data_IF_233583108524
#
_entry.id   IF_233583108524
#
_cell.length_a   1.000
_cell.length_b   1.000
_cell.length_c   1.000
_cell.angle_alpha   90.00
_cell.angle_beta   90.00
_cell.angle_gamma   90.00
#
_symmetry.space_group_name_H-M   'P 1'
#
loop_
_entity.id
_entity.type
_entity.pdbx_description
1 polymer ?
#
# COMPACT_ATOMS: atom_id res chain seq x y z
N UNK A 1 19.99 -1.58 -11.35
CA UNK A 1 20.69 -0.56 -10.96
C UNK A 1 19.98 0.93 -11.40
N UNK A 2 19.66 1.20 -12.90
CA UNK A 2 18.66 2.27 -13.00
C UNK A 2 17.54 2.66 -12.01
N UNK A 3 16.84 1.58 -11.58
CA UNK A 3 15.70 2.08 -10.45
C UNK A 3 15.81 1.98 -8.96
N UNK A 4 16.89 1.98 -8.86
CA UNK A 4 17.16 2.04 -7.53
C UNK A 4 17.86 3.97 -7.48
N UNK A 5 18.25 4.16 -8.29
CA UNK A 5 18.43 6.11 -8.42
C UNK A 5 17.43 6.99 -8.22
N UNK A 6 16.45 6.50 -8.64
CA UNK A 6 15.11 7.05 -9.05
C UNK A 6 14.29 7.12 -7.62
N UNK A 7 15.14 6.43 -6.75
CA UNK A 7 13.94 6.90 -5.05
C UNK A 7 14.51 7.65 -4.49
N UNK A 8 13.72 8.56 -3.84
CA UNK A 8 13.74 9.93 -3.16
C UNK A 8 13.22 10.27 -1.89
N UNK A 9 14.23 10.10 -0.69
CA UNK A 9 13.91 10.36 0.93
C UNK A 9 12.08 10.78 -0.03
N UNK A 10 11.63 10.45 1.28
CA UNK A 10 10.29 10.70 1.66
C UNK A 10 10.16 12.20 2.08
N UNK A 11 8.91 12.86 2.02
CA UNK A 11 9.30 14.50 2.04
C UNK A 11 8.46 14.48 3.69
N UNK A 12 9.37 15.07 4.52
CA UNK A 12 8.47 14.89 5.92
C UNK A 12 6.81 15.42 5.97
N UNK A 13 5.99 14.63 6.47
CA UNK A 13 4.70 14.84 6.54
C UNK A 13 4.36 16.05 7.54
N UNK A 14 4.09 16.87 6.67
CA UNK A 14 3.76 18.36 7.37
C UNK A 14 2.21 18.50 7.65
N UNK A 15 1.27 18.61 9.00
CA UNK A 15 0.38 19.28 9.33
C UNK A 15 -0.09 20.68 9.11
N UNK A 16 -0.80 20.35 7.69
CA UNK A 16 -1.28 21.56 7.51
C UNK A 16 -3.08 21.41 7.81
N UNK A 17 -3.30 22.23 8.16
CA UNK A 17 -4.41 22.67 8.21
C UNK A 17 -5.45 22.77 6.81
N UNK A 18 -5.21 20.84 6.43
CA UNK A 18 -6.18 20.69 4.78
C UNK A 18 -7.23 21.20 4.71
N UNK A 19 -7.83 21.34 3.69
CA UNK A 19 -9.61 20.87 3.25
C UNK A 19 -9.31 19.76 2.62
N UNK A 20 -10.42 18.56 3.61
CA UNK A 20 -10.57 17.69 2.22
C UNK A 20 -12.05 18.22 1.63
N UNK A 21 -12.10 17.76 0.32
CA UNK A 21 -13.25 18.00 -0.56
C UNK A 21 -14.40 17.24 0.35
N UNK A 22 -15.78 17.93 -0.68
CA UNK A 22 -17.03 17.64 0.69
C UNK A 22 -17.16 15.96 0.12
N UNK A 23 -17.78 15.18 1.09
CA UNK A 23 -18.21 13.92 1.64
C UNK A 23 -16.61 12.93 0.91
N UNK A 24 -15.59 13.83 1.14
CA UNK A 24 -13.75 13.12 0.94
C UNK A 24 -13.31 12.06 2.28
N UNK A 25 -14.02 12.91 3.58
CA UNK A 25 -13.34 13.04 4.58
C UNK A 25 -13.41 11.25 5.47
N UNK A 26 -14.17 10.58 5.13
CA UNK A 26 -14.68 9.60 5.34
C UNK A 26 -13.75 8.34 4.59
N UNK A 27 -13.76 8.55 3.25
CA UNK A 27 -12.78 7.72 2.29
C UNK A 27 -11.41 7.99 2.25
N UNK A 28 -11.21 9.07 2.66
CA UNK A 28 -9.83 9.64 3.52
C UNK A 28 -9.45 8.72 4.46
N UNK A 29 -9.95 8.78 5.63
CA UNK A 29 -10.28 8.04 6.83
C UNK A 29 -10.02 6.40 6.57
N UNK A 30 -10.89 5.96 5.85
CA UNK A 30 -10.72 4.66 5.31
C UNK A 30 -9.43 3.81 4.80
N UNK A 31 -8.61 4.47 3.83
CA UNK A 31 -7.74 4.64 3.53
C UNK A 31 -6.98 4.82 4.18
N UNK A 32 -6.37 5.39 4.84
CA UNK A 32 -5.37 5.88 6.14
C UNK A 32 -5.39 4.79 7.16
N UNK A 33 -6.42 4.12 7.40
CA UNK A 33 -6.92 2.95 8.57
C UNK A 33 -6.03 1.60 7.50
N UNK A 34 -6.06 1.84 6.43
CA UNK A 34 -5.29 0.57 5.81
C UNK A 34 -4.30 0.83 5.44
N UNK A 35 -3.64 1.76 5.88
CA UNK A 35 -1.90 1.46 5.89
C UNK A 35 -1.30 0.53 6.95
N UNK A 36 -1.90 0.03 7.61
CA UNK A 36 -1.99 -0.84 8.57
C UNK A 36 -1.13 -2.32 7.60
N UNK A 37 -1.42 -2.23 5.92
CA UNK A 37 -0.59 -3.22 5.42
C UNK A 37 0.91 -2.99 4.59
N UNK A 38 0.95 -2.04 4.92
CA UNK A 38 2.68 -1.38 4.47
C UNK A 38 3.58 -2.01 5.35
N UNK A 39 3.54 -2.35 6.70
CA UNK A 39 4.89 -3.50 7.19
C UNK A 39 4.11 -4.86 6.07
N UNK A 40 2.90 -5.35 6.76
CA UNK A 40 3.33 -6.88 5.82
C UNK A 40 3.43 -7.51 4.64
N UNK A 41 3.11 -5.69 3.80
CA UNK A 41 3.91 -5.93 2.51
C UNK A 41 5.55 -6.18 2.47
N UNK A 42 5.99 -5.40 3.13
CA UNK A 42 7.77 -5.41 3.62
C UNK A 42 7.88 -6.47 4.19
N UNK A 43 7.33 -7.51 4.97
CA UNK A 43 7.42 -8.68 5.56
C UNK A 43 6.94 -9.59 4.66
N UNK A 44 5.72 -9.72 3.79
CA UNK A 44 5.79 -10.73 2.88
C UNK A 44 7.47 -10.72 1.85
N UNK A 45 7.52 -9.65 1.54
CA UNK A 45 8.96 -9.49 0.48
C UNK A 45 10.28 -10.53 1.22
N UNK A 46 9.73 -9.97 2.56
CA UNK A 46 11.29 -10.23 3.50
C UNK A 46 11.37 -11.99 4.03
N UNK A 47 10.11 -12.53 3.92
CA UNK A 47 9.67 -13.92 3.61
C UNK A 47 9.87 -14.51 2.32
N UNK A 48 9.24 -13.73 1.28
CA UNK A 48 9.87 -14.40 -0.37
C UNK A 48 11.28 -14.12 -0.57
N UNK A 49 12.15 -13.50 -0.03
CA UNK A 49 13.60 -13.66 0.15
C UNK A 49 14.56 -14.91 0.58
N UNK A 50 13.64 -15.68 2.19
CA UNK A 50 14.16 -16.82 2.22
C UNK A 50 14.01 -18.09 1.19
N UNK A 51 12.98 -17.88 0.36
CA UNK A 51 12.76 -19.01 -0.68
C UNK A 51 13.70 -18.82 -1.59
N UNK A 52 13.44 -19.29 -2.94
CA UNK A 52 14.00 -19.08 -4.37
C UNK A 52 13.50 -18.27 -4.80
N UNK A 53 14.81 -17.32 -5.40
CA UNK A 53 14.88 -15.54 -6.19
C UNK A 53 15.11 -15.97 -7.51
N UNK A 54 14.75 -15.57 -8.30
CA UNK A 54 15.24 -15.41 -9.55
C UNK A 54 16.94 -14.97 -9.58
N UNK A 55 17.44 -15.99 -9.93
CA UNK A 55 18.87 -14.99 -11.02
C UNK A 55 19.30 -14.08 -11.69
N UNK A 56 18.49 -12.66 -10.87
CA UNK A 56 18.88 -11.63 -11.72
C UNK A 56 19.79 -10.73 -10.89
N UNK A 57 20.65 -10.02 -11.37
CA UNK A 57 21.69 -9.27 -10.88
C UNK A 57 21.02 -8.04 -10.22
N UNK A 58 21.77 -7.95 -9.02
CA UNK A 58 20.09 -7.22 -7.88
C UNK A 58 19.04 -7.12 -7.75
N UNK A 59 18.56 -8.32 -7.56
CA UNK A 59 16.92 -8.55 -7.15
C UNK A 59 17.33 -8.51 -5.68
N UNK A 60 18.12 -9.14 -5.15
CA UNK A 60 17.96 -9.02 -3.39
C UNK A 60 18.19 -7.58 -2.84
N UNK A 61 19.10 -6.82 -3.43
CA UNK A 61 19.27 -5.58 -2.86
C UNK A 61 18.20 -4.33 -3.13
N UNK A 62 17.96 -4.86 -4.40
CA UNK A 62 16.06 -3.83 -4.80
C UNK A 62 15.03 -4.48 -3.77
N UNK A 63 14.92 -5.91 -3.69
CA UNK A 63 13.96 -6.37 -2.74
C UNK A 63 13.97 -5.88 -1.00
N UNK A 64 15.29 -5.28 -0.65
CA UNK A 64 16.04 -5.09 0.63
C UNK A 64 15.35 -3.59 0.71
N UNK A 65 15.51 -3.08 -0.57
CA UNK A 65 15.45 -1.41 -0.59
C UNK A 65 13.58 -1.19 -0.42
N UNK A 66 12.89 -2.24 -1.08
CA UNK A 66 11.62 -2.16 -0.99
C UNK A 66 11.52 -2.41 0.79
N UNK A 67 11.81 -3.11 1.37
CA UNK A 67 11.36 -3.82 2.46
C UNK A 67 11.38 -2.51 3.22
N UNK A 68 12.78 -1.57 3.37
CA UNK A 68 12.68 -0.11 3.64
C UNK A 68 11.85 0.88 3.66
N UNK A 69 11.95 0.98 2.25
CA UNK A 69 10.33 1.91 1.63
C UNK A 69 9.04 2.05 2.61
N UNK A 70 8.82 0.18 2.79
CA UNK A 70 7.64 -0.15 3.25
C UNK A 70 7.69 0.68 5.28
N UNK A 71 8.66 0.57 5.34
CA UNK A 71 8.53 1.23 7.17
C UNK A 71 8.82 2.86 7.02
N UNK A 72 9.24 3.04 6.23
CA UNK A 72 9.23 4.51 6.15
C UNK A 72 7.36 5.07 5.94
N UNK A 73 6.99 4.35 5.05
CA UNK A 73 5.92 4.54 4.68
C UNK A 73 4.73 4.51 5.29
N UNK A 74 5.06 3.71 6.39
CA UNK A 74 4.21 3.21 7.55
C UNK A 74 4.17 4.15 8.41
N UNK A 75 5.68 4.85 8.77
CA UNK A 75 5.72 5.99 9.70
C UNK A 75 5.02 7.13 8.65
N UNK A 76 5.32 8.03 7.29
CA UNK A 76 4.32 8.46 6.99
C UNK A 76 3.17 8.79 7.27
N UNK A 77 2.47 8.09 6.87
CA UNK A 77 1.28 7.50 6.84
C UNK A 77 0.72 7.52 8.26
N UNK A 78 1.25 7.03 9.39
CA UNK A 78 0.73 6.83 11.03
C UNK A 78 0.94 8.41 11.16
N UNK A 79 1.60 9.71 11.08
CA UNK A 79 1.58 10.61 11.08
C UNK A 79 0.26 11.33 10.60
N UNK A 80 -0.04 10.94 9.30
CA UNK A 80 -1.22 11.46 8.68
C UNK A 80 -2.36 10.90 9.37
N UNK A 81 -2.77 9.69 9.36
CA UNK A 81 -3.65 9.12 10.54
C UNK A 81 -3.99 9.98 11.59
N UNK A 82 -2.82 10.31 12.40
CA UNK A 82 -3.00 10.95 13.75
C UNK A 82 -3.47 12.64 13.33
N UNK A 83 -3.25 13.15 12.17
CA UNK A 83 -3.79 14.23 12.00
C UNK A 83 -5.27 14.23 11.20
N UNK A 84 -5.85 13.25 11.50
CA UNK A 84 -6.88 12.96 10.56
C UNK A 84 -7.50 12.26 11.46
N UNK A 85 -7.47 11.84 12.69
CA UNK A 85 -8.46 11.26 13.65
C UNK A 85 -8.87 9.97 13.02
N UNK A 86 -8.07 9.13 12.92
CA UNK A 86 -9.40 7.95 12.15
C UNK A 86 -10.18 7.15 13.52
N UNK A 87 -11.16 7.34 13.05
CA UNK A 87 -12.26 6.46 14.17
C UNK A 87 -11.91 4.97 14.33
N UNK A 88 -11.85 4.62 15.38
CA UNK A 88 -11.60 3.49 16.36
C UNK A 88 -12.14 2.18 15.14
N UNK A 89 -13.28 2.40 15.21
CA UNK A 89 -14.38 0.87 14.06
C UNK A 89 -13.46 0.94 12.32
N UNK A 90 -13.01 1.73 11.94
CA UNK A 90 -12.15 1.86 11.06
C UNK A 90 -10.71 1.16 10.91
N UNK A 91 -10.27 1.47 12.25
CA UNK A 91 -9.00 0.84 12.71
C UNK A 91 -9.06 -0.44 12.68
N UNK A 92 -10.03 -1.08 13.37
CA UNK A 92 -10.76 -2.47 13.69
C UNK A 92 -11.01 -3.26 12.43
N UNK A 93 -11.89 -2.66 11.68
CA UNK A 93 -12.24 -3.27 10.30
C UNK A 93 -10.77 -3.37 9.65
N UNK A 94 -9.78 -2.42 9.53
CA UNK A 94 -8.49 -2.64 8.87
C UNK A 94 -7.88 -3.49 9.21
N UNK A 95 -7.83 -4.02 10.67
CA UNK A 95 -7.17 -4.63 11.37
C UNK A 95 -7.46 -6.09 10.50
N UNK A 96 -9.24 -6.43 10.56
CA UNK A 96 -9.78 -7.85 10.11
C UNK A 96 -9.24 -7.91 8.48
N UNK A 97 -8.87 -6.66 8.10
CA UNK A 97 -8.91 -7.34 6.52
C UNK A 97 -7.48 -7.50 6.37
N UNK A 98 -6.56 -6.75 6.93
CA UNK A 98 -4.87 -7.49 7.35
C UNK A 98 -4.53 -8.51 7.94
N UNK A 99 -5.22 -9.12 8.33
CA UNK A 99 -5.11 -10.41 9.25
C UNK A 99 -6.24 -11.19 8.14
N UNK A 100 -6.97 -11.32 7.36
CA UNK A 100 -7.46 -11.65 6.04
C UNK A 100 -6.23 -12.00 5.42
N UNK A 101 -5.57 -11.06 5.09
CA UNK A 101 -4.18 -10.88 3.46
C UNK A 101 -3.16 -11.73 4.63
N UNK A 102 -2.84 -11.67 5.59
CA UNK A 102 -2.02 -11.96 6.65
C UNK A 102 -2.14 -13.77 6.53
N UNK A 103 -3.35 -14.59 6.54
CA UNK A 103 -4.15 -15.89 6.86
C UNK A 103 -3.94 -16.82 5.51
N UNK A 104 -4.30 -15.56 4.23
CA UNK A 104 -4.01 -15.83 2.81
C UNK A 104 -2.72 -17.10 2.49
N UNK A 105 -3.13 -18.16 2.06
CA UNK A 105 -2.51 -18.93 1.97
C UNK A 105 -1.92 -19.00 0.37
N UNK A 106 -1.01 -17.74 0.03
CA UNK A 106 -0.37 -17.49 -1.09
C UNK A 106 0.81 -17.28 -1.02
N UNK A 107 1.86 -17.13 -2.11
CA UNK A 107 2.76 -17.20 -2.18
C UNK A 107 3.34 -15.46 -1.64
N UNK A 108 4.31 -15.47 -1.05
CA UNK A 108 4.48 -14.03 -0.45
C UNK A 108 4.42 -12.58 -1.41
N UNK A 109 5.28 -12.68 -2.31
CA UNK A 109 5.49 -12.23 -3.45
C UNK A 109 4.47 -11.75 -3.99
N UNK A 110 3.77 -12.68 -4.02
CA UNK A 110 2.29 -12.67 -4.97
C UNK A 110 1.48 -11.54 -4.09
N UNK A 111 1.30 -12.04 -3.08
CA UNK A 111 0.50 -11.12 -2.36
C UNK A 111 1.00 -9.58 -2.34
N UNK A 112 2.71 -9.16 -2.17
CA UNK A 112 2.89 -8.15 -2.29
C UNK A 112 2.88 -7.53 -3.26
N UNK A 113 2.78 -8.30 -4.29
CA UNK A 113 2.58 -7.50 -5.85
C UNK A 113 1.07 -6.75 -5.99
N UNK A 114 0.28 -7.77 -5.52
CA UNK A 114 -1.21 -7.47 -5.44
C UNK A 114 -1.48 -6.48 -5.06
N UNK A 115 -1.26 -6.21 -4.02
CA UNK A 115 -0.93 -5.31 -2.32
C UNK A 115 -0.83 -3.87 -3.30
N UNK A 116 0.35 -3.81 -3.78
CA UNK A 116 0.55 -2.63 -4.03
C UNK A 116 0.50 -1.99 -5.99
N UNK A 117 0.34 -3.01 -6.79
CA UNK A 117 -0.16 -2.68 -7.87
C UNK A 117 -1.71 -2.49 -8.01
N UNK A 118 -2.81 -2.77 -6.75
CA UNK A 118 -4.39 -2.69 -7.15
C UNK A 118 -4.94 -2.09 -5.39
N UNK A 119 -4.54 -2.18 -4.96
CA UNK A 119 -4.99 -1.42 -3.13
C UNK A 119 -4.47 -0.41 -3.30
N UNK A 120 -2.93 -0.09 -2.87
CA UNK A 120 -2.06 1.31 -3.02
C UNK A 120 -2.45 1.74 -4.47
N UNK A 121 -2.48 1.60 -5.43
CA UNK A 121 -3.22 2.26 -6.15
C UNK A 121 -4.71 2.72 -6.35
N UNK A 122 -5.26 2.75 -6.14
CA UNK A 122 -6.39 2.99 -5.44
C UNK A 122 -6.51 4.07 -3.71
N UNK A 123 -5.58 3.78 -2.83
CA UNK A 123 -5.48 4.57 -1.98
C UNK A 123 -4.23 5.94 -2.16
N UNK A 124 -3.44 5.75 -3.22
CA UNK A 124 -2.52 7.11 -3.63
C UNK A 124 -3.86 7.99 -4.17
N UNK A 125 -4.10 7.72 -5.36
CA UNK A 125 -5.11 8.74 -5.58
C UNK A 125 -6.00 9.46 -4.30
N UNK A 126 -6.25 8.44 -4.10
CA UNK A 126 -7.35 8.77 -3.09
C UNK A 126 -6.99 10.06 -2.15
N UNK A 127 -5.13 9.62 -1.76
CA UNK A 127 -4.44 10.78 -0.58
C UNK A 127 -4.13 12.02 -1.49
N UNK A 128 -4.01 11.96 -2.50
CA UNK A 128 -4.27 12.84 -3.99
C UNK A 128 -4.87 14.27 -4.13
N UNK A 129 -5.87 13.31 -4.53
CA UNK A 129 -6.84 14.29 -4.64
C UNK A 129 -7.83 14.61 -3.70
N UNK A 130 -8.22 13.62 -2.88
CA UNK A 130 -8.96 14.13 -1.26
C UNK A 130 -8.39 14.67 -0.43
N UNK A 131 -7.07 14.34 -0.15
CA UNK A 131 -6.25 14.91 1.08
C UNK A 131 -5.64 15.86 1.29
N UNK A 132 -4.92 16.54 2.28
CA UNK A 132 -5.08 17.37 2.77
C UNK A 132 -3.16 17.78 2.10
N UNK A 133 -2.27 19.26 1.79
CA UNK A 133 -1.01 19.31 1.46
C UNK A 133 -0.23 18.35 1.63
N UNK A 134 0.06 18.17 2.67
CA UNK A 134 0.84 17.28 3.49
C UNK A 134 0.79 15.91 3.06
N UNK A 135 -0.80 15.13 2.73
CA UNK A 135 -1.18 13.85 2.56
C UNK A 135 -0.88 13.57 1.38
N UNK A 136 -0.99 14.91 0.73
CA UNK A 136 -0.69 15.20 -1.17
C UNK A 136 0.77 15.13 -1.61
N UNK A 137 1.60 15.75 -0.70
CA UNK A 137 2.82 15.35 -0.84
C UNK A 137 3.40 14.02 -0.27
N UNK A 138 3.13 13.80 0.13
CA UNK A 138 3.66 11.96 1.15
C UNK A 138 3.23 10.81 0.24
N UNK A 139 1.65 11.48 -0.91
CA UNK A 139 1.09 9.74 -1.72
C UNK A 139 2.15 10.26 -3.00
N UNK A 140 2.58 11.61 -3.35
CA UNK A 140 3.44 11.78 -4.54
C UNK A 140 4.47 11.09 -4.45
N UNK A 141 5.19 10.98 -3.05
CA UNK A 141 6.89 10.19 -2.81
C UNK A 141 6.56 8.73 -2.61
N UNK A 142 5.65 8.40 -1.95
CA UNK A 142 4.90 6.91 -2.07
C UNK A 142 4.74 6.52 -3.24
N UNK A 143 4.09 7.30 -4.10
CA UNK A 143 4.13 6.93 -5.19
C UNK A 143 5.00 6.27 -6.49
N UNK A 144 6.22 6.94 -5.93
CA UNK A 144 7.72 7.00 -6.85
C UNK A 144 7.78 5.57 -6.22
N UNK A 145 7.97 5.27 -5.41
CA UNK A 145 8.60 4.40 -4.91
C UNK A 145 7.97 2.80 -5.01
N UNK A 146 6.05 2.88 -5.09
CA UNK A 146 5.42 2.04 -5.78
C UNK A 146 5.86 1.42 -6.82
N UNK A 147 5.93 2.60 -8.32
CA UNK A 147 6.21 2.05 -9.26
C UNK A 147 7.47 1.02 -9.32
N UNK A 148 8.54 1.35 -8.22
CA UNK A 148 9.90 0.63 -8.46
C UNK A 148 9.65 -0.64 -7.86
N UNK A 149 8.33 -0.88 -7.20
CA UNK A 149 7.83 -1.70 -5.79
C UNK A 149 7.43 -2.91 -7.30
N UNK A 150 6.43 -2.55 -7.59
CA UNK A 150 5.84 -3.35 -8.48
C UNK A 150 6.22 -4.07 -9.70
N UNK A 151 7.18 -3.16 -10.69
CA UNK A 151 7.82 -3.43 -11.44
C UNK A 151 9.09 -4.79 -11.01
N UNK A 152 9.37 -4.42 -9.92
CA UNK A 152 10.60 -5.68 -9.42
C UNK A 152 10.08 -6.58 -8.70
N UNK A 153 8.82 -6.71 -8.09
CA UNK A 153 8.08 -7.74 -7.88
C UNK A 153 7.06 -8.51 -8.52
N UNK A 154 6.66 -7.54 -9.33
CA UNK A 154 6.08 -8.18 -10.54
C UNK A 154 7.03 -9.18 -11.71
N UNK A 155 8.61 -9.22 -11.46
CA UNK A 155 9.72 -9.33 -12.27
C UNK A 155 9.85 -10.71 -11.71
N UNK A 156 9.88 -10.89 -10.30
CA UNK A 156 10.05 -11.97 -9.37
C UNK A 156 8.71 -12.65 -9.92
N UNK A 157 7.50 -12.98 -9.79
CA UNK A 157 6.26 -13.09 -9.80
C UNK A 157 6.49 -13.91 -11.74
N UNK A 158 7.07 -13.18 -12.35
CA UNK A 158 6.67 -13.60 -13.64
C UNK A 158 8.14 -14.77 -13.64
N UNK A 159 9.23 -14.62 -12.57
CA UNK A 159 10.32 -15.91 -12.98
C UNK A 159 9.71 -16.82 -12.37
N UNK A 160 8.80 -17.01 -11.12
CA UNK A 160 8.71 -17.40 -10.33
C UNK A 160 7.06 -18.14 -11.28
N UNK A 161 6.84 -18.06 -12.52
CA UNK A 161 5.25 -18.69 -12.73
C UNK A 161 4.23 -17.97 -11.86
N UNK A 162 4.11 -17.21 -10.66
CA UNK A 162 3.29 -17.09 -10.41
C UNK A 162 2.09 -16.11 -10.83
N UNK A 163 0.73 -16.61 -10.48
CA UNK A 163 -0.17 -15.85 -11.03
C UNK A 163 -1.44 -15.94 -9.95
N UNK A 164 -2.24 -15.11 -10.13
CA UNK A 164 -3.41 -14.69 -9.19
C UNK A 164 -4.65 -14.93 -9.47
N UNK A 165 -4.92 -16.12 -8.22
CA UNK A 165 -5.84 -16.59 -8.73
C UNK A 165 -7.23 -15.81 -7.93
N UNK A 166 -8.79 -16.89 -8.18
CA UNK A 166 -10.02 -16.01 -8.00
C UNK A 166 -10.28 -15.70 -6.04
N UNK A 167 -9.35 -16.31 -5.68
CA UNK A 167 -9.34 -16.04 -3.80
C UNK A 167 -9.17 -15.39 -3.84
N UNK A 168 -7.50 -14.64 -4.17
CA UNK A 168 -6.73 -13.66 -3.83
C UNK A 168 -7.32 -12.67 -4.80
N UNK A 169 -8.00 -12.18 -5.72
CA UNK A 169 -9.12 -11.38 -6.22
C UNK A 169 -10.02 -10.90 -5.86
N UNK A 170 -11.08 -12.17 -4.95
CA UNK A 170 -11.70 -11.82 -4.04
C UNK A 170 -11.19 -11.05 -2.84
N UNK A 171 -10.44 -11.29 -2.47
CA UNK A 171 -9.75 -10.54 -0.92
C UNK A 171 -9.51 -9.15 -1.39
N UNK A 172 -8.38 -8.82 -2.94
CA UNK A 172 -8.44 -7.44 -3.17
C UNK A 172 -9.44 -6.80 -3.60
N UNK A 173 -10.13 -7.36 -4.08
CA UNK A 173 -11.90 -6.86 -4.74
C UNK A 173 -12.59 -6.15 -3.57
N UNK A 174 -12.54 -7.31 -1.90
CA UNK A 174 -13.43 -6.61 -0.96
C UNK A 174 -12.61 -6.19 -0.45
N UNK A 175 -11.30 -5.80 0.02
CA UNK A 175 -10.27 -4.32 0.25
C UNK A 175 -10.87 -3.16 -0.70
N UNK A 176 -10.75 -3.38 -1.36
CA UNK A 176 -10.90 -2.10 -2.40
C UNK A 176 -12.70 -1.70 -2.07
N UNK A 177 -13.74 -2.35 -2.02
CA UNK A 177 -14.91 -2.35 -2.34
C UNK A 177 -14.86 -1.14 -0.69
N UNK A 178 -14.16 -1.93 0.47
CA UNK A 178 -14.64 -1.54 1.69
C UNK A 178 -13.88 0.50 1.62
N UNK A 179 -13.26 0.01 1.31
CA UNK A 179 -12.39 1.59 0.91
C UNK A 179 -13.09 2.79 0.51
N UNK A 180 -13.80 2.34 -0.54
CA UNK A 180 -14.55 3.10 -1.69
C UNK A 180 -16.68 3.17 -1.42
N UNK A 181 -16.73 2.57 -0.08
CA UNK A 181 -18.09 2.18 0.15
C UNK A 181 -18.66 3.28 0.64
N UNK A 182 -18.13 4.76 1.26
CA UNK A 182 -18.75 5.54 1.27
C UNK A 182 -19.07 6.68 0.61
N UNK A 183 -18.22 6.10 -1.16
CA UNK A 183 -18.82 7.02 -2.37
C UNK A 183 -19.42 6.36 -2.88
N UNK A 184 -20.08 5.27 -2.52
CA UNK A 184 -21.36 4.88 -2.77
C UNK A 184 -22.23 5.05 -2.57
N UNK A 185 -22.74 6.16 -2.55
CA UNK A 185 -23.97 7.25 -1.56
C UNK A 185 -25.09 5.69 -1.75
N UNK A 186 -25.80 5.96 -0.74
CA UNK A 186 -27.32 5.49 -0.78
C UNK A 186 -28.13 5.44 -1.77
N UNK A 187 -28.00 4.29 -2.38
CA UNK A 187 -29.09 4.10 -3.37
C UNK A 187 -30.33 4.15 -2.91
N UNK A 188 -30.97 5.61 -3.03
CA UNK A 188 -32.11 6.02 -2.47
C UNK A 188 -33.28 5.01 -3.68
#
# INVERSE_FOLDING_TARGET
MHLQQRKRPLTPFQVSAGILKDGGEEVVQRALALRCLEIPVGDFISEAMKGDLPDIKGCKELLLSNVKDEENHDIALNFAAEAHQIPVRFEKEAERIKNAWLELDRHPVLKAVVLERSVFFVLLPIFRFLGDTGLRTTSADISRDEQTHVAANTLVCESLGLKSDKELNKLRRATIAWVLQSLQGEST
#
